data_IF_841670742255
#
_entry.id   IF_841670742255
#
_cell.length_a   1.000
_cell.length_b   1.000
_cell.length_c   1.000
_cell.angle_alpha   90.00
_cell.angle_beta   90.00
_cell.angle_gamma   90.00
#
_symmetry.space_group_name_H-M   'P 1'
#
loop_
_entity.id
_entity.type
_entity.pdbx_description
1 polymer ?
#
# COMPACT_ATOMS: atom_id res chain seq x y z
N UNK A 1 -87.37 -48.28 36.52
CA UNK A 1 -86.33 -47.00 37.32
C UNK A 1 -84.88 -47.58 37.00
N UNK A 2 -84.42 -48.41 36.48
CA UNK A 2 -83.18 -48.77 35.96
C UNK A 2 -82.38 -47.38 34.80
N UNK A 3 -83.03 -46.56 34.04
CA UNK A 3 -82.18 -46.02 33.31
C UNK A 3 -81.68 -44.90 33.80
N UNK A 4 -81.74 -44.32 34.62
CA UNK A 4 -81.36 -43.39 35.46
C UNK A 4 -79.77 -43.65 36.24
N UNK A 5 -79.78 -44.73 36.59
CA UNK A 5 -78.69 -45.43 37.22
C UNK A 5 -77.93 -45.85 36.25
N UNK A 6 -78.09 -45.97 34.92
CA UNK A 6 -77.43 -46.56 34.29
C UNK A 6 -76.80 -45.17 33.47
N UNK A 7 -77.41 -44.30 33.04
CA UNK A 7 -77.14 -42.66 32.36
C UNK A 7 -76.49 -42.41 33.37
N UNK A 8 -76.35 -42.03 34.56
CA UNK A 8 -75.41 -41.59 35.42
C UNK A 8 -74.20 -41.94 36.07
N UNK A 9 -74.01 -43.47 35.64
CA UNK A 9 -72.57 -44.38 35.52
C UNK A 9 -72.01 -43.70 34.73
N UNK A 10 -72.67 -43.85 33.12
CA UNK A 10 -71.85 -43.50 31.69
C UNK A 10 -71.35 -42.26 32.20
N UNK A 11 -72.34 -41.18 32.19
CA UNK A 11 -71.62 -39.76 32.13
C UNK A 11 -70.73 -39.74 33.23
N UNK A 12 -70.19 -40.06 34.50
CA UNK A 12 -69.29 -40.26 34.88
C UNK A 12 -68.10 -40.87 34.28
N UNK A 13 -68.14 -41.85 33.72
CA UNK A 13 -67.08 -42.31 33.13
C UNK A 13 -66.67 -41.40 31.85
N UNK A 14 -67.45 -40.50 31.21
CA UNK A 14 -67.46 -39.45 30.37
C UNK A 14 -66.47 -38.48 30.79
N UNK A 15 -67.02 -38.41 31.68
CA UNK A 15 -66.83 -37.13 33.05
C UNK A 15 -64.94 -37.24 33.08
N UNK A 16 -64.89 -38.30 33.35
CA UNK A 16 -62.98 -38.89 34.08
C UNK A 16 -62.44 -39.09 32.38
N UNK A 17 -63.21 -39.84 31.48
CA UNK A 17 -62.65 -39.82 30.11
C UNK A 17 -61.80 -38.30 29.77
N UNK A 18 -62.43 -37.50 29.78
CA UNK A 18 -62.46 -35.88 29.71
C UNK A 18 -62.11 -35.22 31.00
N UNK A 19 -61.39 -35.65 32.07
CA UNK A 19 -60.49 -35.58 32.63
C UNK A 19 -59.33 -35.98 32.15
N UNK A 20 -59.44 -37.05 32.10
CA UNK A 20 -57.73 -37.42 31.75
C UNK A 20 -57.26 -36.76 30.61
N UNK A 21 -58.38 -37.10 29.17
CA UNK A 21 -57.83 -36.15 28.19
C UNK A 21 -57.44 -34.80 28.76
N UNK A 22 -58.01 -33.87 29.15
CA UNK A 22 -57.18 -32.63 28.93
C UNK A 22 -55.96 -32.83 30.30
N UNK A 23 -55.73 -34.01 31.28
CA UNK A 23 -54.69 -34.13 31.79
C UNK A 23 -53.65 -34.53 30.83
N UNK A 24 -54.03 -35.44 29.76
CA UNK A 24 -52.77 -35.79 28.06
C UNK A 24 -52.26 -34.07 27.38
N UNK A 25 -53.46 -33.54 27.59
CA UNK A 25 -52.92 -32.32 26.96
C UNK A 25 -52.57 -31.23 27.59
N UNK A 26 -52.87 -30.90 28.56
CA UNK A 26 -51.83 -30.21 29.65
C UNK A 26 -50.60 -30.36 30.08
N UNK A 27 -50.08 -32.03 29.80
CA UNK A 27 -48.80 -32.92 29.48
C UNK A 27 -47.94 -32.68 28.96
N UNK A 28 -48.77 -32.68 27.24
CA UNK A 28 -48.14 -32.43 26.23
C UNK A 28 -48.08 -30.90 25.69
N UNK A 29 -48.66 -29.92 26.56
CA UNK A 29 -48.28 -28.49 26.51
C UNK A 29 -46.95 -28.09 27.13
N UNK A 30 -47.20 -29.16 28.34
CA UNK A 30 -46.04 -28.30 29.22
C UNK A 30 -44.81 -29.10 28.44
N UNK A 31 -44.90 -30.11 27.96
CA UNK A 31 -43.54 -30.40 26.92
C UNK A 31 -42.81 -29.92 26.06
N UNK A 32 -43.85 -29.66 24.69
CA UNK A 32 -43.81 -28.42 24.10
C UNK A 32 -43.09 -27.57 23.82
N UNK A 33 -43.82 -26.75 25.11
CA UNK A 33 -43.23 -25.68 25.65
C UNK A 33 -42.09 -25.35 26.17
N UNK A 34 -41.52 -26.96 26.75
CA UNK A 34 -39.51 -27.03 27.45
C UNK A 34 -39.38 -27.30 26.16
N UNK A 35 -39.63 -27.95 25.08
CA UNK A 35 -38.74 -28.44 23.67
C UNK A 35 -38.72 -27.13 23.29
N UNK A 36 -39.73 -26.48 22.76
CA UNK A 36 -39.72 -25.04 21.92
C UNK A 36 -38.78 -24.29 22.72
N UNK A 37 -38.36 -23.96 23.88
CA UNK A 37 -37.34 -23.53 25.23
C UNK A 37 -36.05 -24.00 25.03
N UNK A 38 -36.27 -24.93 24.80
CA UNK A 38 -34.54 -25.32 24.43
C UNK A 38 -34.44 -25.50 23.03
N UNK A 39 -34.75 -25.76 22.06
CA UNK A 39 -34.86 -25.32 20.80
C UNK A 39 -34.29 -23.90 20.51
N UNK A 40 -35.49 -22.97 21.29
CA UNK A 40 -34.89 -21.49 20.81
C UNK A 40 -33.18 -20.98 21.81
N UNK A 41 -32.72 -21.38 23.06
CA UNK A 41 -31.96 -21.82 23.85
C UNK A 41 -30.94 -21.79 22.71
N UNK A 42 -30.92 -23.40 21.80
CA UNK A 42 -29.91 -23.64 21.05
C UNK A 42 -29.67 -22.82 19.90
N UNK A 43 -30.59 -22.15 19.10
CA UNK A 43 -30.65 -21.43 18.40
C UNK A 43 -30.17 -20.35 18.59
N UNK A 44 -30.26 -19.79 19.54
CA UNK A 44 -29.59 -18.50 20.48
C UNK A 44 -27.93 -18.89 20.46
N UNK A 45 -27.70 -19.94 20.92
CA UNK A 45 -26.26 -20.15 21.56
C UNK A 45 -25.48 -20.33 20.21
N UNK A 46 -26.00 -20.74 18.99
CA UNK A 46 -25.54 -21.01 18.11
C UNK A 46 -25.32 -19.97 17.00
N UNK A 47 -26.33 -19.06 17.43
CA UNK A 47 -25.66 -17.40 16.79
C UNK A 47 -25.07 -16.52 17.37
N UNK A 48 -25.03 -16.76 18.38
CA UNK A 48 -23.88 -16.12 19.55
C UNK A 48 -22.46 -16.48 18.88
N UNK A 49 -22.30 -17.83 18.72
CA UNK A 49 -21.42 -18.87 18.13
C UNK A 49 -21.03 -18.38 17.17
N UNK A 50 -21.57 -18.30 16.10
CA UNK A 50 -21.76 -17.56 14.55
C UNK A 50 -21.28 -16.19 14.75
N UNK A 51 -21.48 -15.90 15.45
CA UNK A 51 -21.14 -13.96 15.45
C UNK A 51 -20.11 -13.80 16.04
N UNK A 52 -19.65 -14.72 17.13
CA UNK A 52 -18.09 -14.56 17.73
C UNK A 52 -17.14 -15.00 16.76
N UNK A 53 -17.08 -16.08 16.04
CA UNK A 53 -16.53 -16.84 14.70
C UNK A 53 -16.15 -15.63 14.04
N UNK A 54 -17.40 -15.20 13.14
CA UNK A 54 -17.32 -14.12 12.60
C UNK A 54 -16.36 -12.65 12.85
N UNK A 55 -16.58 -12.28 14.04
CA UNK A 55 -15.99 -11.42 14.63
C UNK A 55 -13.95 -11.45 14.34
N UNK A 56 -13.70 -12.79 15.27
CA UNK A 56 -12.67 -13.33 14.80
C UNK A 56 -11.95 -12.98 13.80
N UNK A 57 -12.83 -13.78 12.85
CA UNK A 57 -12.50 -14.18 11.39
C UNK A 57 -11.73 -12.39 10.98
N UNK A 58 -12.87 -11.86 10.96
CA UNK A 58 -13.12 -10.22 9.94
C UNK A 58 -11.77 -9.71 10.87
N UNK A 59 -11.61 -9.70 12.66
CA UNK A 59 -9.69 -8.97 13.07
C UNK A 59 -9.06 -9.99 12.48
N UNK A 60 -8.63 -11.04 12.28
CA UNK A 60 -7.78 -11.54 11.93
C UNK A 60 -7.47 -11.00 9.99
N UNK A 61 -8.28 -10.88 9.61
CA UNK A 61 -8.29 -10.51 7.92
C UNK A 61 -8.14 -9.06 8.16
N UNK A 62 -8.51 -8.10 9.12
CA UNK A 62 -8.40 -6.89 9.23
C UNK A 62 -6.61 -6.81 9.85
N UNK A 63 -5.95 -7.24 10.49
CA UNK A 63 -4.70 -7.64 11.15
C UNK A 63 -3.36 -7.80 9.76
N UNK A 64 -4.12 -8.53 9.08
CA UNK A 64 -3.24 -9.45 7.73
C UNK A 64 -3.53 -8.18 7.14
N UNK A 65 -4.56 -7.40 6.84
CA UNK A 65 -4.80 -6.36 5.93
C UNK A 65 -3.50 -5.04 6.16
N UNK A 66 -3.79 -4.85 7.81
CA UNK A 66 -2.82 -3.36 8.00
C UNK A 66 -1.72 -3.78 8.32
N UNK A 67 -1.28 -4.91 8.56
CA UNK A 67 0.42 -5.64 7.83
C UNK A 67 0.96 -5.64 6.70
N UNK A 68 0.14 -5.88 5.53
CA UNK A 68 0.57 -6.08 4.54
C UNK A 68 0.77 -4.56 4.21
N UNK A 69 -0.62 -3.24 4.38
CA UNK A 69 -0.35 -1.75 4.79
C UNK A 69 1.25 -1.39 4.47
N UNK A 70 1.54 -1.63 6.60
CA UNK A 70 2.50 -1.95 6.64
C UNK A 70 4.12 -1.84 5.90
N UNK A 71 3.90 -3.05 5.39
CA UNK A 71 4.68 -3.79 4.46
C UNK A 71 4.93 -2.71 2.99
N UNK A 72 3.98 -2.42 2.54
CA UNK A 72 3.56 -1.66 1.21
C UNK A 72 4.48 -0.12 1.31
N UNK A 73 4.16 0.64 2.62
CA UNK A 73 4.52 1.51 3.07
C UNK A 73 6.31 1.71 3.22
N UNK A 74 6.70 0.79 3.82
CA UNK A 74 7.83 0.86 4.22
C UNK A 74 8.46 0.43 2.80
N UNK A 75 8.09 -0.71 1.91
CA UNK A 75 9.19 -0.51 0.93
C UNK A 75 8.95 1.14 0.12
N UNK A 76 7.74 1.68 -0.58
CA UNK A 76 7.93 2.88 -0.94
C UNK A 76 8.46 3.88 -0.08
N UNK A 77 8.74 3.89 1.18
CA UNK A 77 9.72 4.77 1.79
C UNK A 77 11.17 4.16 1.75
N UNK A 78 11.67 2.89 1.54
CA UNK A 78 12.70 2.29 1.26
C UNK A 78 13.35 2.71 -0.41
N UNK A 79 12.16 2.68 -1.08
CA UNK A 79 12.46 3.16 -2.13
C UNK A 79 12.78 4.64 -2.64
N UNK A 80 12.27 5.43 -2.15
CA UNK A 80 12.19 7.02 -1.93
C UNK A 80 13.63 7.39 -1.42
N UNK A 81 14.01 6.75 -0.78
CA UNK A 81 15.40 6.83 0.17
C UNK A 81 16.52 6.86 -0.83
N UNK A 82 16.32 5.37 -1.70
CA UNK A 82 17.33 5.16 -2.51
C UNK A 82 17.07 6.43 -3.80
N UNK A 83 16.29 6.59 -4.01
CA UNK A 83 15.78 7.53 -5.24
C UNK A 83 16.76 8.61 -5.02
N UNK A 84 16.18 9.33 -3.65
CA UNK A 84 16.68 10.56 -3.13
C UNK A 84 18.96 10.09 -2.79
N UNK A 85 19.28 9.33 -2.40
CA UNK A 85 20.27 8.87 -2.59
C UNK A 85 21.20 9.04 -4.03
N UNK A 86 20.46 8.17 -4.93
CA UNK A 86 21.17 8.05 -6.02
C UNK A 86 20.64 9.72 -6.85
N UNK A 87 20.22 10.71 -6.63
CA UNK A 87 20.05 11.77 -7.46
C UNK A 87 21.01 12.49 -6.45
N UNK A 88 20.92 12.36 -5.15
CA UNK A 88 22.45 12.98 -4.34
C UNK A 88 23.62 12.53 -5.19
N UNK A 89 24.18 11.72 -5.40
CA UNK A 89 25.17 10.84 -6.08
C UNK A 89 25.82 11.74 -6.95
N UNK A 90 24.38 11.40 -7.98
CA UNK A 90 24.68 12.34 -9.13
C UNK A 90 24.81 13.59 -9.51
N UNK A 91 24.19 14.50 -8.77
CA UNK A 91 24.26 15.91 -8.39
C UNK A 91 25.92 16.20 -7.93
N UNK A 92 26.13 15.46 -7.09
CA UNK A 92 27.59 15.57 -6.65
C UNK A 92 28.47 15.15 -7.66
N UNK A 93 28.46 14.15 -8.27
CA UNK A 93 29.15 13.87 -9.60
C UNK A 93 29.48 14.97 -10.48
N UNK A 94 28.18 14.86 -11.35
CA UNK A 94 28.01 15.94 -11.68
C UNK A 94 28.72 17.58 -12.11
N UNK A 95 27.92 17.61 -10.44
CA UNK A 95 29.19 19.07 -9.94
C UNK A 95 30.45 19.08 -10.01
N UNK A 96 31.21 17.88 -9.55
CA UNK A 96 32.36 17.13 -9.94
C UNK A 96 33.34 17.66 -10.90
N UNK A 97 32.36 16.81 -12.19
CA UNK A 97 32.81 16.55 -14.06
C UNK A 97 32.76 18.64 -14.54
N UNK A 98 31.73 19.21 -13.56
CA UNK A 98 31.54 20.77 -14.09
C UNK A 98 32.65 21.52 -13.08
N UNK A 99 33.24 21.33 -12.22
CA UNK A 99 34.27 21.97 -11.69
C UNK A 99 35.80 21.83 -12.13
N UNK A 100 36.10 20.29 -12.63
CA UNK A 100 36.70 20.15 -12.83
C UNK A 100 37.20 20.45 -14.47
N UNK A 101 35.84 20.35 -15.37
CA UNK A 101 36.31 20.85 -16.62
C UNK A 101 36.44 22.36 -16.41
N UNK A 102 36.15 23.53 -15.42
CA UNK A 102 36.06 24.85 -15.36
C UNK A 102 37.45 24.90 -14.95
N UNK A 103 38.04 24.47 -14.27
CA UNK A 103 39.47 24.34 -13.84
C UNK A 103 40.14 23.61 -14.97
N UNK A 104 40.16 22.95 -16.08
CA UNK A 104 40.80 22.52 -17.09
C UNK A 104 41.27 24.14 -17.73
N UNK A 105 39.89 24.29 -17.89
CA UNK A 105 39.57 26.12 -19.15
C UNK A 105 40.24 26.74 -18.58
N UNK A 106 40.33 27.59 -16.98
CA UNK A 106 40.91 27.84 -16.69
C UNK A 106 42.45 27.94 -16.69
N UNK A 107 42.90 26.53 -16.10
CA UNK A 107 44.81 26.08 -15.96
C UNK A 107 45.11 26.47 -17.61
N UNK A 108 44.36 26.25 -18.46
CA UNK A 108 44.27 26.12 -19.62
C UNK A 108 44.93 27.93 -20.65
N UNK A 109 43.51 28.70 -19.46
CA UNK A 109 43.66 30.29 -20.25
C UNK A 109 45.15 30.91 -19.75
N UNK A 110 45.16 30.40 -18.28
CA UNK A 110 46.42 30.68 -17.40
C UNK A 110 47.75 30.77 -18.30
N UNK A 111 48.13 29.27 -18.58
CA UNK A 111 49.27 28.98 -20.03
C UNK A 111 49.35 29.79 -20.85
N UNK A 112 48.30 29.60 -21.45
CA UNK A 112 48.07 30.72 -22.83
C UNK A 112 48.65 32.19 -23.09
N UNK A 113 48.13 32.41 -21.53
CA UNK A 113 48.50 33.54 -21.36
C UNK A 113 50.39 33.81 -21.18
N UNK A 114 50.48 32.90 -20.38
CA UNK A 114 52.03 32.77 -19.76
C UNK A 114 52.72 32.52 -21.10
N UNK A 115 52.48 31.81 -21.85
CA UNK A 115 52.99 31.27 -23.09
C UNK A 115 53.41 32.81 -24.21
N UNK A 116 51.98 33.23 -23.81
CA UNK A 116 52.00 34.32 -24.91
C UNK A 116 52.98 35.84 -24.31
N UNK A 117 53.28 35.62 -22.81
CA UNK A 117 54.48 36.66 -22.43
C UNK A 117 55.35 36.78 -22.76
N UNK A 118 55.66 35.05 -22.77
CA UNK A 118 57.50 34.35 -22.97
C UNK A 118 57.69 34.43 -24.50
N UNK A 119 56.46 34.64 -25.55
CA UNK A 119 56.45 34.74 -26.73
C UNK A 119 57.31 36.27 -26.91
N UNK A 120 56.07 36.83 -26.39
CA UNK A 120 56.34 38.51 -26.26
C UNK A 120 57.77 39.04 -26.05
N UNK A 121 58.34 38.35 -24.41
CA UNK A 121 59.58 38.48 -24.00
C UNK A 121 60.70 38.18 -25.22
N UNK A 122 60.63 37.22 -25.69
CA UNK A 122 61.66 36.54 -26.36
C UNK A 122 61.33 37.66 -27.78
N UNK A 123 60.50 37.80 -28.61
CA UNK A 123 60.59 38.59 -29.52
C UNK A 123 61.06 39.73 -29.43
N UNK A 124 60.97 40.15 -27.86
CA UNK A 124 61.63 41.93 -27.60
C UNK A 124 63.01 41.82 -27.56
N UNK A 125 63.08 41.23 -27.19
CA UNK A 125 65.06 40.62 -26.68
C UNK A 125 65.82 40.25 -27.83
N UNK A 126 65.33 40.63 -29.15
CA UNK A 126 66.06 40.45 -30.21
C UNK A 126 66.35 39.64 -30.64
N UNK A 127 66.46 38.08 -29.91
CA UNK A 127 66.68 36.83 -30.24
C UNK A 127 66.13 36.25 -31.31
N UNK A 128 65.93 36.53 -32.18
CA UNK A 128 65.46 35.52 -33.20
C UNK A 128 65.66 34.26 -32.82
N UNK A 129 64.71 32.88 -32.86
CA UNK A 129 65.48 32.03 -33.16
C UNK A 129 66.61 31.64 -34.14
N UNK A 130 67.55 31.82 -33.93
CA UNK A 130 68.67 32.12 -34.77
C UNK A 130 69.02 31.04 -35.76
N UNK A 131 68.19 31.65 -37.14
CA UNK A 131 68.25 30.61 -38.19
C UNK A 131 69.16 29.22 -38.07
N UNK A 132 68.25 28.12 -37.83
CA UNK A 132 68.74 26.95 -37.77
C UNK A 132 69.24 26.45 -39.38
N UNK A 133 70.62 26.98 -39.90
CA UNK A 133 71.06 26.22 -40.89
C UNK A 133 70.75 25.03 -41.27
N UNK A 134 70.01 24.82 -42.53
CA UNK A 134 69.28 23.45 -43.35
C UNK A 134 70.00 22.74 -42.90
N UNK A 135 70.02 22.14 -42.11
CA UNK A 135 70.92 19.96 -41.43
C UNK A 135 70.19 19.61 -43.14
N UNK A 136 70.88 19.30 -43.86
CA UNK A 136 71.21 18.16 -44.81
C UNK A 136 69.89 17.11 -44.69
N UNK A 137 68.65 17.02 -45.27
CA UNK A 137 67.67 15.90 -45.27
C UNK A 137 68.73 14.63 -45.19
N UNK A 138 69.32 13.76 -44.60
CA UNK A 138 69.26 12.17 -44.78
C UNK A 138 67.92 11.47 -44.50
N UNK A 139 68.07 10.66 -45.63
CA UNK A 139 66.73 9.94 -45.73
C UNK A 139 66.33 9.15 -44.93
N UNK A 140 65.02 8.92 -44.83
CA UNK A 140 63.67 7.62 -44.53
C UNK A 140 64.96 6.84 -44.11
N UNK A 141 63.99 5.48 -43.06
CA UNK A 141 63.25 4.27 -43.48
C UNK A 141 61.89 4.34 -43.03
N UNK A 142 61.03 3.88 -44.18
CA UNK A 142 59.83 3.02 -44.37
C UNK A 142 59.98 2.24 -42.99
N UNK A 143 58.77 2.03 -42.18
CA UNK A 143 58.04 0.71 -41.57
C UNK A 143 56.39 0.86 -40.80
N UNK A 144 56.10 0.48 -41.44
CA UNK A 144 54.88 -0.13 -40.83
C UNK A 144 53.19 0.82 -39.99
N UNK A 145 52.38 0.54 -40.87
CA UNK A 145 50.82 0.92 -40.62
C UNK A 145 50.32 0.11 -39.48
N UNK A 146 49.85 0.70 -38.65
CA UNK A 146 48.51 -0.03 -38.23
C UNK A 146 47.08 0.69 -38.35
N UNK A 147 46.57 0.79 -39.01
CA UNK A 147 44.56 0.38 -38.69
C UNK A 147 43.98 1.87 -38.30
N UNK A 148 43.38 2.34 -39.29
CA UNK A 148 42.25 3.59 -38.42
C UNK A 148 41.04 2.98 -38.30
N UNK A 149 40.38 3.73 -37.63
CA UNK A 149 39.20 3.54 -36.68
C UNK A 149 38.19 3.69 -37.74
N UNK A 150 36.97 3.39 -38.02
CA UNK A 150 35.71 3.42 -39.25
C UNK A 150 35.43 4.85 -39.40
N UNK A 151 35.16 5.29 -40.65
CA UNK A 151 34.71 6.49 -40.63
C UNK A 151 32.96 6.20 -40.07
N UNK A 152 31.78 6.88 -39.71
CA UNK A 152 31.01 6.73 -39.62
C UNK A 152 30.37 7.78 -40.82
N UNK A 153 29.86 7.44 -41.55
CA UNK A 153 29.14 7.32 -42.88
C UNK A 153 27.22 8.54 -41.80
N UNK A 154 27.59 9.87 -41.87
CA UNK A 154 25.96 10.46 -41.79
C UNK A 154 25.46 9.92 -43.28
N UNK A 155 24.20 9.91 -42.74
CA UNK A 155 22.97 10.22 -43.91
C UNK A 155 21.93 11.04 -43.11
N UNK A 156 21.97 12.19 -43.73
CA UNK A 156 20.81 12.74 -43.30
C UNK A 156 19.25 12.18 -44.37
N UNK A 157 18.05 11.99 -43.69
CA UNK A 157 16.71 12.99 -44.01
C UNK A 157 15.76 11.49 -44.19
N UNK A 158 14.69 12.21 -43.43
CA UNK A 158 13.17 11.50 -44.11
C UNK A 158 12.97 11.04 -42.39
N UNK A 159 12.12 11.56 -41.38
CA UNK A 159 10.86 12.14 -41.68
C UNK A 159 9.90 11.58 -42.08
N UNK A 160 9.58 10.17 -41.11
CA UNK A 160 8.43 9.30 -41.64
C UNK A 160 7.78 9.04 -39.86
N UNK A 161 6.58 9.80 -39.76
CA UNK A 161 5.97 9.96 -38.39
C UNK A 161 5.90 8.44 -38.20
N UNK A 162 5.84 8.21 -37.06
CA UNK A 162 5.47 6.86 -36.03
C UNK A 162 4.47 7.11 -35.61
N UNK A 163 2.96 7.28 -35.90
CA UNK A 163 2.22 7.40 -34.24
C UNK A 163 2.10 6.17 -33.61
N UNK A 164 2.61 6.85 -32.41
CA UNK A 164 2.16 5.76 -30.90
C UNK A 164 0.68 5.98 -31.09
N UNK A 165 0.04 5.07 -31.07
CA UNK A 165 -1.19 4.92 -30.69
C UNK A 165 -1.64 5.26 -29.18
N UNK A 166 -2.82 6.14 -29.33
CA UNK A 166 -3.63 6.31 -28.49
C UNK A 166 -4.90 5.37 -28.56
N UNK A 167 -4.97 4.30 -27.92
CA UNK A 167 -5.92 3.26 -27.59
C UNK A 167 -6.66 3.97 -26.89
N UNK A 168 -8.02 4.02 -26.92
CA UNK A 168 -9.08 4.13 -25.55
C UNK A 168 -10.42 3.63 -26.00
N UNK A 169 -11.11 2.71 -25.30
CA UNK A 169 -11.21 1.94 -23.72
C UNK A 169 -11.59 0.77 -24.73
N UNK A 170 -12.16 -0.14 -23.41
CA UNK A 170 -12.86 -0.53 -22.52
C UNK A 170 -12.76 -1.00 -21.59
N UNK A 171 -12.88 -0.69 -20.25
CA UNK A 171 -13.24 -1.55 -18.81
C UNK A 171 -14.34 -2.76 -18.93
N UNK A 172 -14.07 -4.13 -19.41
CA UNK A 172 -15.35 -5.22 -18.92
C UNK A 172 -14.15 -5.84 -17.96
N UNK A 173 -14.38 -6.54 -17.00
CA UNK A 173 -13.81 -7.43 -15.89
C UNK A 173 -14.74 -8.25 -16.31
N UNK A 174 -13.83 -9.37 -16.27
CA UNK A 174 -14.73 -11.25 -17.40
C UNK A 174 -15.35 -11.63 -15.98
N UNK A 175 -16.69 -11.88 -16.37
CA UNK A 175 -17.44 -12.58 -15.64
C UNK A 175 -17.47 -13.97 -15.99
N UNK A 176 -17.35 -14.81 -14.71
CA UNK A 176 -17.62 -16.44 -15.01
C UNK A 176 -18.65 -16.69 -14.70
N UNK A 177 -19.83 -17.05 -15.42
CA UNK A 177 -21.35 -17.74 -15.21
C UNK A 177 -20.45 -19.79 -15.53
N UNK A 178 -21.54 -20.41 -15.13
CA UNK A 178 -22.75 -19.76 -15.49
C UNK A 178 -23.85 -20.99 -14.15
N UNK A 179 -25.31 -20.25 -14.59
CA UNK A 179 -26.10 -21.41 -14.09
C UNK A 179 -28.00 -20.04 -14.16
N UNK A 180 -28.51 -20.26 -14.91
CA UNK A 180 -30.15 -20.39 -15.35
C UNK A 180 -30.89 -20.62 -13.99
N UNK A 181 -31.75 -19.66 -13.67
CA UNK A 181 -32.58 -19.63 -13.76
C UNK A 181 -33.53 -18.23 -14.14
N UNK A 182 -34.16 -18.07 -14.64
CA UNK A 182 -36.02 -17.50 -15.15
C UNK A 182 -36.64 -17.25 -13.76
N UNK A 183 -37.16 -16.63 -13.26
CA UNK A 183 -38.63 -15.79 -13.71
C UNK A 183 -38.87 -14.30 -12.44
N UNK A 184 -39.75 -13.49 -13.33
CA UNK A 184 -40.52 -12.54 -12.89
C UNK A 184 -40.42 -11.32 -11.84
N UNK A 185 -40.80 -10.63 -13.48
CA UNK A 185 -40.97 -9.43 -12.70
C UNK A 185 -42.19 -9.16 -11.29
N UNK A 186 -42.39 -8.11 -10.86
CA UNK A 186 -42.64 -7.00 -10.05
C UNK A 186 -41.93 -6.06 -9.51
N UNK A 187 -42.90 -4.84 -9.73
CA UNK A 187 -43.00 -3.73 -8.89
C UNK A 187 -41.69 -2.86 -7.72
N UNK A 188 -42.19 -1.36 -8.15
CA UNK A 188 -41.46 -0.84 -7.07
C UNK A 188 -41.91 -0.53 -5.83
N UNK A 189 -40.92 -0.13 -5.08
CA UNK A 189 -40.71 0.57 -3.80
C UNK A 189 -39.77 0.78 -2.97
N UNK A 190 -38.93 1.74 -3.17
CA UNK A 190 -38.32 2.47 -2.15
C UNK A 190 -38.03 2.39 -0.91
N UNK A 191 -36.92 1.58 0.29
CA UNK A 191 -37.00 1.93 1.27
C UNK A 191 -36.05 3.58 1.72
N UNK A 192 -36.93 4.37 1.86
CA UNK A 192 -36.23 5.55 2.95
C UNK A 192 -35.04 5.09 3.68
N UNK A 193 -33.83 5.63 3.37
CA UNK A 193 -32.72 5.33 4.36
C UNK A 193 -33.01 6.20 5.48
N UNK A 194 -33.65 6.00 6.66
CA UNK A 194 -33.87 6.26 8.20
C UNK A 194 -32.27 6.39 8.02
N UNK A 195 -31.48 7.29 8.48
CA UNK A 195 -30.56 8.18 9.34
C UNK A 195 -30.22 7.70 10.91
N UNK A 196 -29.60 7.05 11.30
CA UNK A 196 -29.43 6.81 12.34
C UNK A 196 -28.51 7.66 12.46
N UNK A 197 -29.25 8.44 13.78
CA UNK A 197 -27.77 9.75 14.66
C UNK A 197 -26.53 8.73 15.19
N UNK A 198 -25.77 9.27 14.70
CA UNK A 198 -24.22 8.67 15.03
C UNK A 198 -24.09 9.17 16.90
N UNK A 199 -23.88 7.86 17.25
CA UNK A 199 -23.91 8.02 18.95
C UNK A 199 -22.53 8.76 19.53
N UNK A 200 -22.51 9.96 19.85
CA UNK A 200 -21.12 10.43 20.45
C UNK A 200 -20.93 9.81 21.17
N UNK A 201 -19.54 9.10 20.75
CA UNK A 201 -18.34 8.58 21.83
C UNK A 201 -17.68 9.32 22.70
N UNK A 202 -18.33 9.25 24.09
CA UNK A 202 -17.83 10.22 25.36
C UNK A 202 -16.14 10.53 25.18
N UNK A 203 -15.80 11.68 25.07
CA UNK A 203 -14.96 11.88 24.92
C UNK A 203 -14.24 11.85 26.26
N UNK A 204 -13.31 10.82 26.42
CA UNK A 204 -12.63 10.64 28.21
C UNK A 204 -11.60 11.88 28.02
N UNK A 205 -12.12 12.64 29.30
CA UNK A 205 -11.38 13.88 29.17
C UNK A 205 -9.61 13.57 29.78
N UNK A 206 -9.04 14.45 29.53
CA UNK A 206 -7.59 14.19 29.57
C UNK A 206 -7.03 14.92 30.50
N UNK A 207 -7.55 14.88 31.56
CA UNK A 207 -7.01 16.39 32.77
C UNK A 207 -7.53 15.38 34.06
N UNK A 208 -6.33 14.81 34.29
CA UNK A 208 -5.96 14.95 35.74
C UNK A 208 -4.41 13.68 35.92
N UNK A 209 -3.79 14.43 35.60
CA UNK A 209 -1.96 14.16 35.80
C UNK A 209 -1.10 15.12 36.78
N UNK A 210 -1.73 15.22 38.06
CA UNK A 210 -1.45 15.69 39.03
C UNK A 210 0.82 15.67 38.72
N UNK A 211 0.94 16.83 39.30
CA UNK A 211 2.40 16.81 39.07
C UNK A 211 2.82 16.16 40.06
N UNK A 212 3.99 15.25 40.49
CA UNK A 212 4.26 14.65 41.72
C UNK A 212 5.32 15.79 41.71
N UNK A 213 5.30 16.86 43.31
CA UNK A 213 6.09 17.80 44.23
C UNK A 213 7.41 17.17 44.05
N UNK A 214 8.48 17.84 43.89
CA UNK A 214 9.85 17.50 44.45
C UNK A 214 10.23 17.82 45.84
N UNK A 215 10.77 16.76 46.25
CA UNK A 215 10.84 16.81 47.86
C UNK A 215 12.64 16.87 47.70
N UNK A 216 13.20 18.08 47.88
CA UNK A 216 14.37 18.56 48.94
C UNK A 216 14.41 17.13 49.67
N UNK A 217 15.96 17.35 49.89
CA UNK A 217 16.85 17.39 51.45
C UNK A 217 17.62 15.81 51.21
N UNK A 218 18.86 16.71 51.64
CA UNK A 218 20.60 16.30 52.43
C UNK A 218 20.57 15.06 53.02
N UNK A 219 21.35 14.51 53.10
CA UNK A 219 22.29 14.00 53.98
C UNK A 219 23.85 13.71 53.80
N UNK A 220 24.39 14.66 54.51
CA UNK A 220 25.49 15.04 54.89
C UNK A 220 26.27 14.05 55.72
N UNK A 221 27.51 13.01 55.67
CA UNK A 221 28.37 12.65 56.29
C UNK A 221 29.67 12.07 55.82
N UNK A 222 30.50 12.48 55.44
CA UNK A 222 31.34 12.74 56.82
C UNK A 222 31.95 11.06 56.83
N UNK A 223 33.04 10.67 55.90
CA UNK A 223 34.29 9.57 56.70
C UNK A 223 34.75 9.84 55.62
#
# INVERSE_FOLDING_TARGET
MGNLTDDMTRLRGEVDALRSDRGALMNDLTRGARDLATAVAAMRADFTAAHTAMAKKTGEEREIFVAAMIDEVNSLLGEFSRDRNDMARKGRYDRGVFLSEMKRQVTGLCKDTVDDLMGARLAWRGRSPGKSRPVRMKKEPVVVKPISPPVEASPKKTVEAQEFKTEKPPAKFKDKEPLKKEEKKKTAAAPVVDYMPFQKSKEKSWLDEKPVKAMTRAKRGRK
#
